data_IF_702868381892
#
_entry.id   IF_702868381892
#
_cell.length_a   1.000
_cell.length_b   1.000
_cell.length_c   1.000
_cell.angle_alpha   90.00
_cell.angle_beta   90.00
_cell.angle_gamma   90.00
#
_symmetry.space_group_name_H-M   'P 1'
#
loop_
_entity.id
_entity.type
_entity.pdbx_description
1 polymer ?
#
# COMPACT_ATOMS: atom_id res chain seq x y z
N UNK A 1 -12.40 -12.79 -39.51
CA UNK A 1 -11.00 -12.95 -37.93
C UNK A 1 -10.22 -11.70 -37.97
N UNK A 2 -10.64 -10.37 -37.25
CA UNK A 2 -9.79 -9.56 -37.42
C UNK A 2 -8.96 -9.14 -35.78
N UNK A 3 -7.48 -9.71 -36.56
CA UNK A 3 -6.08 -9.95 -35.36
C UNK A 3 -5.64 -8.69 -35.25
N UNK A 4 -6.29 -7.74 -33.93
CA UNK A 4 -5.38 -6.76 -33.43
C UNK A 4 -4.46 -6.99 -32.76
N UNK A 5 -3.42 -6.71 -32.68
CA UNK A 5 -1.95 -6.84 -31.91
C UNK A 5 -2.00 -5.95 -30.99
N UNK A 6 -2.13 -6.52 -29.39
CA UNK A 6 -2.28 -5.82 -28.50
C UNK A 6 -1.03 -5.78 -27.36
N UNK A 7 -0.13 -5.14 -27.18
CA UNK A 7 1.26 -5.39 -26.95
C UNK A 7 0.70 -4.89 -24.84
N UNK A 8 0.34 -6.31 -24.32
CA UNK A 8 -0.36 -6.13 -23.33
C UNK A 8 1.09 -6.54 -21.92
N UNK A 9 1.82 -5.56 -21.52
CA UNK A 9 2.82 -5.78 -20.45
C UNK A 9 2.49 -6.34 -18.84
N UNK A 10 2.54 -7.18 -18.64
CA UNK A 10 3.27 -7.39 -17.06
C UNK A 10 1.36 -7.72 -16.70
N UNK A 11 1.54 -9.32 -15.89
CA UNK A 11 1.03 -10.00 -15.26
C UNK A 11 0.99 -9.48 -13.34
N UNK A 12 0.09 -9.75 -12.79
CA UNK A 12 0.65 -9.23 -11.46
C UNK A 12 0.14 -10.71 -10.51
N UNK A 13 0.41 -11.39 -9.48
CA UNK A 13 -0.68 -12.88 -9.46
C UNK A 13 -0.94 -12.26 -7.68
N UNK A 14 -2.08 -12.11 -7.85
CA UNK A 14 -3.33 -11.85 -6.59
C UNK A 14 -3.61 -12.88 -6.39
N UNK A 15 -4.15 -13.25 -5.02
CA UNK A 15 -5.19 -13.97 -3.95
C UNK A 15 -6.56 -13.87 -4.68
N UNK A 16 -6.95 -12.76 -5.36
CA UNK A 16 -8.26 -12.14 -5.64
C UNK A 16 -8.47 -12.32 -6.84
N UNK A 17 -9.24 -13.34 -7.29
CA UNK A 17 -9.93 -13.95 -8.54
C UNK A 17 -11.14 -12.64 -9.43
N UNK A 18 -10.60 -11.93 -10.56
CA UNK A 18 -9.77 -12.31 -11.36
C UNK A 18 -8.07 -11.88 -11.41
N UNK A 19 -7.17 -12.62 -11.23
CA UNK A 19 -5.59 -12.36 -10.85
C UNK A 19 -4.75 -11.64 -12.09
N UNK A 20 -5.69 -10.52 -13.24
CA UNK A 20 -5.13 -9.90 -14.02
C UNK A 20 -4.97 -8.29 -14.35
N UNK A 21 -4.41 -7.63 -13.84
CA UNK A 21 -4.32 -6.19 -13.52
C UNK A 21 -3.67 -5.56 -15.44
N UNK A 22 -4.39 -5.09 -16.50
CA UNK A 22 -3.99 -5.02 -17.24
C UNK A 22 -3.47 -3.38 -16.83
N UNK A 23 -2.17 -2.42 -17.39
CA UNK A 23 -1.68 -1.44 -17.34
C UNK A 23 -2.37 -0.63 -18.06
N UNK A 24 -3.32 -0.88 -19.16
CA UNK A 24 -4.60 -0.34 -19.61
C UNK A 24 -5.68 -0.59 -18.70
N UNK A 25 -6.15 0.19 -17.99
CA UNK A 25 -7.74 0.06 -16.88
C UNK A 25 -8.63 0.16 -17.69
N UNK A 26 -8.33 0.67 -19.02
CA UNK A 26 -9.04 1.37 -19.95
C UNK A 26 -10.13 0.34 -20.71
N UNK A 27 -9.48 -0.75 -20.78
CA UNK A 27 -9.69 -2.05 -21.73
C UNK A 27 -10.87 -2.73 -21.37
N UNK A 28 -11.17 -2.73 -20.36
CA UNK A 28 -12.23 -3.43 -19.22
C UNK A 28 -13.16 -2.50 -19.32
N UNK A 29 -13.03 -1.54 -19.05
CA UNK A 29 -13.91 0.01 -19.11
C UNK A 29 -14.78 0.27 -20.51
N UNK A 30 -14.02 -0.62 -22.08
CA UNK A 30 -14.64 -0.43 -23.08
C UNK A 30 -15.15 -1.87 -23.49
N UNK A 31 -14.33 -2.41 -22.85
CA UNK A 31 -14.99 -4.01 -23.40
C UNK A 31 -14.70 -4.77 -22.23
N UNK A 32 -15.92 -4.77 -21.19
CA UNK A 32 -16.17 -5.84 -20.06
C UNK A 32 -15.45 -7.25 -20.16
N UNK A 33 -14.47 -7.72 -19.81
CA UNK A 33 -14.13 -9.61 -19.88
C UNK A 33 -14.57 -10.03 -19.36
N UNK A 34 -15.35 -11.16 -19.93
CA UNK A 34 -15.85 -12.42 -19.09
C UNK A 34 -15.24 -13.23 -18.37
N UNK A 35 -14.21 -13.65 -19.26
CA UNK A 35 -12.80 -14.07 -18.65
C UNK A 35 -11.82 -13.86 -19.33
N UNK A 36 -11.09 -14.17 -18.04
CA UNK A 36 -9.25 -14.02 -18.34
C UNK A 36 -8.72 -14.90 -17.45
N UNK A 37 -7.55 -15.07 -18.12
CA UNK A 37 -6.56 -16.61 -17.86
C UNK A 37 -5.26 -15.88 -18.48
N UNK A 38 -4.02 -16.87 -17.70
CA UNK A 38 -2.39 -17.08 -18.27
C UNK A 38 -2.57 -16.86 -19.94
N UNK A 39 -3.11 -17.27 -20.52
CA UNK A 39 -3.27 -17.25 -22.14
C UNK A 39 -3.91 -16.16 -22.79
N UNK A 40 -4.98 -15.39 -22.22
CA UNK A 40 -5.56 -13.94 -22.81
C UNK A 40 -6.59 -13.81 -22.07
N UNK A 41 -8.25 -13.27 -22.55
CA UNK A 41 -9.04 -12.55 -22.52
C UNK A 41 -10.19 -13.21 -23.08
N UNK A 42 -11.34 -13.01 -22.95
CA UNK A 42 -12.50 -13.02 -23.73
C UNK A 42 -13.73 -11.81 -23.44
N UNK A 43 -14.64 -11.64 -24.32
CA UNK A 43 -15.28 -10.77 -24.06
C UNK A 43 -16.28 -10.78 -24.69
N UNK A 44 -17.86 -10.64 -24.52
CA UNK A 44 -19.22 -10.32 -25.58
C UNK A 44 -19.10 -9.21 -25.84
N UNK A 45 -19.28 -9.16 -27.03
CA UNK A 45 -19.45 -7.44 -27.86
C UNK A 45 -20.59 -7.85 -29.00
N UNK A 46 -21.58 -6.94 -28.68
CA UNK A 46 -22.85 -7.39 -29.82
C UNK A 46 -23.25 -9.05 -30.03
N UNK A 47 -23.43 -9.81 -29.00
CA UNK A 47 -23.58 -11.24 -29.06
C UNK A 47 -22.59 -11.84 -29.54
N UNK A 48 -21.56 -11.58 -29.80
CA UNK A 48 -20.44 -12.26 -30.45
C UNK A 48 -19.13 -12.36 -29.14
N UNK A 49 -18.65 -13.54 -29.17
CA UNK A 49 -17.70 -14.06 -28.19
C UNK A 49 -16.41 -13.76 -28.71
N UNK A 50 -15.68 -12.86 -28.41
CA UNK A 50 -14.11 -12.46 -28.97
C UNK A 50 -13.41 -12.90 -27.97
N UNK A 51 -12.20 -13.47 -28.09
CA UNK A 51 -11.27 -13.83 -27.61
C UNK A 51 -9.83 -13.31 -28.40
N UNK A 52 -9.51 -12.68 -27.39
CA UNK A 52 -7.95 -11.84 -27.67
C UNK A 52 -6.73 -12.55 -26.64
N UNK A 53 -5.72 -13.12 -27.31
CA UNK A 53 -4.16 -13.85 -27.02
C UNK A 53 -3.42 -12.85 -26.76
N UNK A 54 -2.48 -13.51 -25.57
CA UNK A 54 -0.82 -12.24 -24.92
C UNK A 54 -0.31 -13.16 -25.71
N UNK A 55 0.21 -11.99 -26.54
CA UNK A 55 1.80 -11.85 -27.29
C UNK A 55 2.50 -10.86 -27.16
N UNK A 56 3.68 -10.85 -25.83
CA UNK A 56 4.39 -11.97 -25.54
C UNK A 56 3.79 -12.66 -24.54
N UNK A 57 3.49 -13.32 -24.08
CA UNK A 57 3.28 -14.39 -22.60
C UNK A 57 3.77 -13.47 -21.47
N UNK A 58 2.40 -13.12 -20.99
CA UNK A 58 2.39 -12.66 -19.43
C UNK A 58 3.65 -12.68 -18.41
N UNK A 59 4.18 -11.62 -18.15
CA UNK A 59 5.18 -11.83 -17.23
C UNK A 59 4.83 -11.99 -16.15
N UNK A 60 4.68 -12.82 -14.94
CA UNK A 60 4.25 -12.85 -13.51
C UNK A 60 5.31 -12.20 -13.25
N UNK A 61 5.08 -10.33 -12.24
CA UNK A 61 5.54 -10.45 -11.26
C UNK A 61 5.07 -10.87 -9.73
N UNK A 62 6.16 -11.52 -9.24
CA UNK A 62 6.26 -11.38 -7.32
C UNK A 62 6.11 -10.12 -6.97
N UNK A 63 4.71 -10.03 -6.52
CA UNK A 63 4.03 -8.96 -5.96
C UNK A 63 4.86 -8.87 -4.22
N UNK A 64 5.06 -10.05 -3.86
CA UNK A 64 5.22 -10.25 -2.28
C UNK A 64 6.33 -9.27 -1.97
N UNK A 65 7.42 -8.98 -2.63
CA UNK A 65 8.90 -8.30 -2.65
C UNK A 65 7.98 -7.32 -2.23
N UNK A 66 7.32 -6.45 -3.09
CA UNK A 66 6.93 -4.85 -3.70
C UNK A 66 5.75 -4.77 -2.04
N UNK A 67 5.00 -5.59 -1.36
CA UNK A 67 4.28 -5.77 -0.61
C UNK A 67 5.13 -5.31 0.74
N UNK A 68 6.13 -6.33 0.99
CA UNK A 68 6.84 -6.24 2.12
C UNK A 68 7.86 -4.78 2.03
N UNK A 69 8.26 -4.33 1.15
CA UNK A 69 8.79 -3.05 0.71
C UNK A 69 7.55 -1.67 1.28
N UNK A 70 6.55 -2.37 0.45
CA UNK A 70 5.37 -1.10 1.12
C UNK A 70 4.65 -1.28 2.62
N UNK A 71 4.95 -2.30 3.30
CA UNK A 71 4.38 -2.74 4.53
C UNK A 71 5.80 -1.75 5.57
N UNK A 72 6.96 -2.15 5.00
CA UNK A 72 8.01 -1.60 5.94
C UNK A 72 8.14 0.05 5.91
N UNK A 73 7.67 1.04 4.82
CA UNK A 73 7.17 2.10 4.79
C UNK A 73 5.93 2.55 5.69
N UNK A 74 5.18 1.89 5.47
CA UNK A 74 3.83 2.06 6.35
C UNK A 74 4.44 1.71 7.83
N UNK A 75 4.83 0.82 8.09
CA UNK A 75 5.48 0.31 9.84
C UNK A 75 6.53 2.20 10.08
N UNK A 76 7.16 2.14 8.94
CA UNK A 76 8.50 3.22 9.32
C UNK A 76 7.69 5.11 9.58
N UNK A 77 6.51 5.17 8.93
CA UNK A 77 5.65 6.45 8.99
C UNK A 77 4.88 6.47 10.50
N UNK A 78 4.41 4.82 10.39
CA UNK A 78 3.64 5.01 11.94
C UNK A 78 4.71 5.24 13.48
N UNK A 79 5.57 4.75 12.84
CA UNK A 79 6.39 4.97 14.10
C UNK A 79 6.81 6.99 14.02
N UNK A 80 6.85 7.28 13.15
CA UNK A 80 6.89 8.98 12.90
C UNK A 80 6.10 9.66 13.82
N UNK A 81 5.10 9.14 13.26
CA UNK A 81 3.68 9.66 13.72
C UNK A 81 3.41 9.76 15.50
N UNK A 82 4.08 8.25 15.60
CA UNK A 82 3.87 7.85 17.02
C UNK A 82 5.22 8.90 17.51
N UNK A 83 6.38 9.38 17.53
CA UNK A 83 7.49 9.95 17.87
C UNK A 83 7.05 11.47 18.16
N UNK A 84 6.00 11.95 16.84
CA UNK A 84 5.24 13.45 16.35
C UNK A 84 4.66 13.58 18.00
N UNK A 85 3.85 12.50 17.98
CA UNK A 85 2.62 12.62 19.00
C UNK A 85 3.28 12.56 20.69
N UNK A 86 4.32 11.62 20.91
CA UNK A 86 5.10 11.71 22.48
C UNK A 86 5.86 13.62 22.20
N UNK A 87 6.42 13.90 21.10
CA UNK A 87 6.51 15.20 21.40
C UNK A 87 6.19 16.41 21.86
N UNK A 88 4.93 16.44 20.85
CA UNK A 88 3.98 17.11 21.30
C UNK A 88 3.03 16.89 22.50
N UNK A 89 2.78 15.67 23.66
CA UNK A 89 2.39 15.75 24.04
C UNK A 89 3.70 16.08 25.54
N UNK A 90 5.05 16.24 25.44
CA UNK A 90 5.92 16.50 26.04
C UNK A 90 6.18 18.33 26.04
N UNK A 91 5.65 18.84 24.77
CA UNK A 91 5.66 20.20 25.15
C UNK A 91 4.02 20.61 25.85
N UNK A 92 2.87 19.97 26.01
CA UNK A 92 1.64 19.97 26.49
C UNK A 92 2.14 21.07 27.39
N UNK A 93 1.19 22.09 27.85
CA UNK A 93 1.17 22.80 28.97
C UNK A 93 1.37 21.99 30.24
N UNK A 94 0.13 21.51 30.57
CA UNK A 94 -0.41 20.19 31.59
C UNK A 94 0.94 19.32 31.89
N UNK A 95 1.93 18.75 31.23
CA UNK A 95 3.09 18.03 30.87
C UNK A 95 4.24 18.51 31.84
N UNK A 96 4.82 19.69 31.17
CA UNK A 96 5.33 20.89 31.90
C UNK A 96 5.32 20.87 32.78
N UNK A 97 3.79 21.51 33.21
CA UNK A 97 3.74 21.68 34.60
C UNK A 97 4.00 20.71 35.25
N UNK A 98 3.49 19.33 35.32
CA UNK A 98 3.79 18.35 36.08
C UNK A 98 5.45 18.29 36.11
N UNK A 99 5.97 17.99 34.99
CA UNK A 99 7.52 18.46 35.21
C UNK A 99 8.28 18.78 36.13
N UNK A 100 8.27 20.43 35.88
CA UNK A 100 8.47 21.57 36.64
C UNK A 100 8.24 21.08 38.13
N UNK A 101 7.01 20.45 38.74
CA UNK A 101 6.61 20.40 39.87
C UNK A 101 7.34 19.54 40.60
N UNK A 102 7.93 18.07 39.83
CA UNK A 102 8.55 17.03 39.93
C UNK A 102 9.85 17.51 40.09
N UNK A 103 10.63 18.59 39.73
CA UNK A 103 11.85 18.94 39.28
C UNK A 103 12.03 20.43 40.89
N UNK A 104 11.27 20.97 40.96
CA UNK A 104 11.15 21.65 42.37
C UNK A 104 11.00 20.78 43.61
N UNK A 105 10.28 19.97 43.71
CA UNK A 105 10.26 18.83 44.73
C UNK A 105 11.79 18.01 44.70
N UNK A 106 12.08 17.70 43.71
CA UNK A 106 13.82 16.89 43.47
C UNK A 106 14.65 18.32 44.32
N UNK A 107 14.91 19.30 43.85
CA UNK A 107 15.67 20.21 44.35
C UNK A 107 15.46 20.54 46.01
N UNK A 108 14.27 20.35 46.35
CA UNK A 108 13.76 20.70 47.79
C UNK A 108 14.58 19.28 48.56
N UNK A 109 14.05 18.28 48.02
CA UNK A 109 14.30 16.99 48.57
C UNK A 109 15.96 16.61 49.17
N UNK A 110 17.04 17.24 47.91
CA UNK A 110 18.36 16.82 48.04
C UNK A 110 18.56 18.06 48.94
N UNK A 111 18.48 19.16 48.79
CA UNK A 111 18.50 20.09 49.84
C UNK A 111 18.59 20.02 51.36
N UNK A 112 17.54 19.18 51.77
CA UNK A 112 17.03 18.48 52.51
C UNK A 112 17.98 17.83 53.55
N UNK A 113 18.62 16.93 52.68
CA UNK A 113 19.45 15.87 52.81
C UNK A 113 20.92 16.31 53.45
N UNK A 114 21.21 18.16 52.73
CA UNK A 114 22.39 18.16 52.84
C UNK A 114 22.59 19.80 53.60
N UNK A 115 22.30 19.99 55.13
CA UNK A 115 22.25 21.35 55.45
C UNK A 115 23.80 22.21 55.30
#
# INVERSE_FOLDING_TARGET
MILGMMQIITVHKWYLYPPIILRTPFINAIYPFTNINAKGFSVTYKNQDISYTFIPEPISRDNNVLIEVKQKNVDYLQLEIFSMNIFDTLKSATVQEKIKLIYEKMAIDICADHP
#
